data_IF_376411923434
#
_entry.id   IF_376411923434
#
_cell.length_a   1.000
_cell.length_b   1.000
_cell.length_c   1.000
_cell.angle_alpha   90.00
_cell.angle_beta   90.00
_cell.angle_gamma   90.00
#
_symmetry.space_group_name_H-M   'P 1'
#
loop_
_entity.id
_entity.type
_entity.pdbx_description
1 polymer ?
#
# COMPACT_ATOMS: atom_id res chain seq x y z
N UNK A 1 0.00 -3.17 14.52
CA UNK A 1 0.93 -3.37 13.44
C UNK A 1 0.01 -3.90 12.45
N UNK A 2 -0.19 -3.12 11.42
CA UNK A 2 -1.06 -2.98 10.21
C UNK A 2 -0.25 -3.48 9.35
N UNK A 3 -0.62 -4.76 8.33
CA UNK A 3 0.22 -4.83 7.45
C UNK A 3 0.05 -4.37 5.88
N UNK A 4 1.29 -3.70 5.54
CA UNK A 4 0.66 -2.75 4.26
C UNK A 4 1.22 -3.42 2.91
N UNK A 5 0.49 -3.62 1.70
CA UNK A 5 0.58 -3.87 1.20
C UNK A 5 1.24 -2.94 0.08
N UNK A 6 2.55 -2.81 -0.20
CA UNK A 6 3.37 -1.56 -1.34
C UNK A 6 3.82 -1.63 -2.90
N UNK A 7 3.19 -1.08 -3.36
CA UNK A 7 3.65 -1.57 -4.62
C UNK A 7 5.11 -1.63 -4.90
N UNK A 8 5.93 -2.40 -5.78
CA UNK A 8 7.11 -2.97 -6.01
C UNK A 8 7.80 -1.09 -6.38
N UNK A 9 7.24 -0.68 -7.60
CA UNK A 9 7.78 0.64 -7.52
C UNK A 9 8.01 2.01 -6.41
N UNK A 10 7.12 1.50 -5.44
CA UNK A 10 7.02 2.33 -4.53
C UNK A 10 8.23 2.05 -3.35
N UNK A 11 9.32 2.24 -3.58
CA UNK A 11 10.42 1.61 -2.47
C UNK A 11 11.00 2.65 -1.29
N UNK A 12 10.31 3.73 -1.61
CA UNK A 12 10.74 4.81 -0.86
C UNK A 12 9.72 4.57 0.43
N UNK A 13 8.47 4.11 0.07
CA UNK A 13 7.19 4.46 0.93
C UNK A 13 7.42 3.27 1.40
N UNK A 14 7.99 2.06 1.09
CA UNK A 14 8.35 0.47 1.70
C UNK A 14 9.16 0.86 2.70
N UNK A 15 10.03 1.52 2.70
CA UNK A 15 11.59 1.90 3.92
C UNK A 15 10.53 3.05 5.00
N UNK A 16 9.40 3.70 4.42
CA UNK A 16 9.16 4.42 5.77
C UNK A 16 8.27 3.77 6.47
N UNK A 17 7.42 3.27 5.52
CA UNK A 17 6.08 2.48 6.70
C UNK A 17 7.05 1.22 7.59
N UNK A 18 8.07 0.62 7.10
CA UNK A 18 8.57 -0.05 8.05
C UNK A 18 9.49 0.58 8.71
N UNK A 19 10.16 1.67 8.77
CA UNK A 19 10.74 2.52 9.73
C UNK A 19 9.50 3.05 10.95
N UNK A 20 8.55 3.18 10.38
CA UNK A 20 7.65 3.13 11.47
C UNK A 20 6.99 2.42 12.24
N UNK A 21 7.44 0.99 11.73
CA UNK A 21 6.82 -0.25 12.19
C UNK A 21 5.79 -1.02 12.01
N UNK A 22 5.71 -0.47 10.47
CA UNK A 22 3.96 -1.51 10.29
C UNK A 22 4.92 -2.69 9.29
N UNK A 23 4.68 -3.47 8.88
CA UNK A 23 4.82 -5.09 8.13
C UNK A 23 4.36 -4.55 7.07
N UNK A 24 5.65 -3.96 6.32
CA UNK A 24 5.50 -3.98 4.74
C UNK A 24 5.47 -5.14 4.13
N UNK A 25 4.48 -5.44 2.89
CA UNK A 25 4.62 -6.43 1.53
C UNK A 25 4.52 -6.24 0.73
N UNK A 26 5.46 -6.19 -0.27
CA UNK A 26 6.03 -5.95 -1.82
C UNK A 26 4.81 -6.54 -2.75
N UNK A 27 3.47 -5.77 -3.41
CA UNK A 27 2.52 -6.15 -3.97
C UNK A 27 3.34 -6.25 -4.89
N UNK A 28 3.31 -8.04 -5.41
CA UNK A 28 3.94 -8.05 -7.06
C UNK A 28 2.37 -9.09 -7.84
N UNK A 29 1.50 -9.25 -7.21
CA UNK A 29 0.15 -9.46 -7.45
C UNK A 29 -1.37 -9.46 -6.77
N UNK A 30 -1.94 -9.55 -7.20
CA UNK A 30 -3.46 -9.49 -6.07
C UNK A 30 -3.40 -10.30 -4.73
N UNK A 31 -2.74 -11.65 -4.91
CA UNK A 31 -2.67 -12.59 -3.72
C UNK A 31 -1.64 -11.80 -2.83
N UNK A 32 -1.06 -11.08 -3.30
CA UNK A 32 -0.04 -10.33 -2.09
C UNK A 32 -0.63 -8.99 -1.19
N UNK A 33 -1.86 -8.78 -1.94
CA UNK A 33 -2.45 -8.03 -1.30
C UNK A 33 -3.74 -8.40 -0.44
N UNK A 34 -4.22 -10.07 -0.52
CA UNK A 34 -4.64 -10.92 -0.25
C UNK A 34 -4.08 -10.79 1.82
N UNK A 35 -5.11 -10.13 2.43
CA UNK A 35 -4.97 -10.46 3.90
C UNK A 35 -3.78 -8.90 4.59
N UNK A 36 -3.84 -8.26 3.94
CA UNK A 36 -3.08 -6.75 3.75
C UNK A 36 -4.38 -5.89 4.67
N UNK A 37 -4.06 -4.78 5.60
CA UNK A 37 -4.98 -4.16 5.88
C UNK A 37 -5.07 -2.75 5.47
N UNK A 38 -3.87 -2.77 4.44
CA UNK A 38 -4.37 -1.38 4.01
C UNK A 38 -3.13 -1.70 2.38
N UNK A 39 -3.23 -1.11 1.03
CA UNK A 39 -2.45 -1.27 -0.26
C UNK A 39 -2.34 0.01 -0.86
N UNK A 40 -0.78 0.29 -0.76
CA UNK A 40 -0.13 1.77 -1.57
C UNK A 40 0.11 1.70 -2.76
N UNK A 41 -0.34 1.85 -3.75
CA UNK A 41 -0.29 1.70 -5.31
C UNK A 41 0.04 3.16 -5.63
N UNK A 42 0.53 3.15 -6.76
CA UNK A 42 1.15 4.35 -7.99
C UNK A 42 -0.73 4.99 -8.61
N UNK A 43 -1.09 3.87 -8.56
CA UNK A 43 -2.08 4.20 -9.94
C UNK A 43 -1.98 4.32 -10.95
N UNK A 44 -0.78 3.83 -11.07
CA UNK A 44 -0.65 3.80 -12.79
C UNK A 44 -0.51 2.27 -13.48
N UNK A 45 -0.25 1.36 -12.93
CA UNK A 45 -0.75 0.25 -13.05
C UNK A 45 -1.70 -0.43 -13.35
N UNK A 46 -2.69 -1.15 -14.10
CA UNK A 46 -3.93 -1.43 -14.50
C UNK A 46 -3.95 -2.55 -13.67
N UNK A 47 -3.20 -3.43 -13.18
CA UNK A 47 -3.19 -4.56 -12.35
C UNK A 47 -3.52 -4.64 -10.87
N UNK A 48 -3.08 -3.57 -10.19
CA UNK A 48 -3.12 -2.67 -9.18
C UNK A 48 -4.95 -2.26 -8.65
N UNK A 49 -5.22 -1.56 -10.14
CA UNK A 49 -7.04 -0.98 -9.87
C UNK A 49 -7.64 -2.28 -9.93
N UNK A 50 -7.15 -3.61 -10.17
CA UNK A 50 -7.79 -4.83 -10.01
C UNK A 50 -7.49 -4.99 -8.74
N UNK A 51 -6.28 -4.98 -8.15
CA UNK A 51 -5.99 -5.19 -6.66
C UNK A 51 -7.14 -4.35 -6.04
N UNK A 52 -8.01 -2.94 -6.26
CA UNK A 52 -8.72 -2.27 -5.27
C UNK A 52 -10.03 -2.88 -6.02
N UNK A 53 -9.79 -3.33 -7.01
CA UNK A 53 -11.47 -3.95 -7.08
C UNK A 53 -11.35 -5.69 -6.24
N UNK A 54 -10.61 -5.91 -6.30
CA UNK A 54 -10.49 -7.18 -5.30
C UNK A 54 -10.91 -7.14 -3.70
N UNK A 55 -11.18 -8.03 -3.21
CA UNK A 55 -12.31 -7.78 -1.79
C UNK A 55 -11.04 -7.60 -0.93
N UNK A 56 -10.51 -7.21 -1.03
CA UNK A 56 -9.15 -6.84 0.18
C UNK A 56 -9.54 -6.07 1.12
N UNK A 57 -9.91 -6.36 2.15
CA UNK A 57 -10.69 -5.83 3.54
C UNK A 57 -10.25 -4.32 4.03
N UNK A 58 -9.02 -3.95 3.68
CA UNK A 58 -8.00 -3.07 3.33
C UNK A 58 -8.59 -1.82 3.38
N UNK A 59 -7.97 -0.56 2.70
CA UNK A 59 -8.25 0.75 2.32
C UNK A 59 -6.62 0.62 1.29
N UNK A 60 -7.35 0.97 0.04
CA UNK A 60 -6.18 1.60 -0.94
C UNK A 60 -6.05 2.63 -1.17
N UNK A 61 -4.83 3.61 -1.03
CA UNK A 61 -4.06 4.58 -1.11
C UNK A 61 -3.04 4.52 -2.11
N UNK A 62 -3.72 5.42 -3.23
CA UNK A 62 -2.99 6.13 -4.39
C UNK A 62 -1.72 7.14 -4.30
N UNK A 63 -0.43 6.40 -4.65
CA UNK A 63 0.42 7.30 -4.29
C UNK A 63 0.79 8.36 -5.52
N UNK A 64 -0.26 8.29 -6.09
CA UNK A 64 -0.07 9.43 -7.08
C UNK A 64 -0.26 10.97 -6.79
N UNK A 65 1.44 11.74 -7.09
CA UNK A 65 1.15 12.88 -6.49
C UNK A 65 1.42 13.29 -5.03
N UNK A 66 1.21 12.57 -4.60
CA UNK A 66 1.40 12.30 -3.11
C UNK A 66 3.10 12.03 -2.68
N UNK A 67 3.52 12.35 -1.63
CA UNK A 67 4.94 12.18 -0.93
C UNK A 67 5.02 11.04 0.23
N UNK A 68 5.96 10.46 0.07
CA UNK A 68 5.92 9.34 1.44
C UNK A 68 4.76 10.00 2.91
N UNK A 69 5.59 10.90 3.85
CA UNK A 69 5.39 11.18 4.43
C UNK A 69 4.08 11.03 4.75
N UNK A 70 2.92 12.21 3.04
CA UNK A 70 1.26 11.97 3.16
C UNK A 70 0.86 10.44 2.96
N UNK A 71 1.83 9.80 2.79
CA UNK A 71 1.03 8.40 2.34
C UNK A 71 1.36 7.88 3.69
N UNK A 72 2.55 7.81 4.68
CA UNK A 72 2.02 7.36 5.86
C UNK A 72 1.03 7.54 6.88
N UNK A 73 1.03 9.06 6.66
CA UNK A 73 0.05 9.51 7.83
C UNK A 73 -1.29 9.01 6.85
N UNK A 74 -1.99 8.58 5.76
CA UNK A 74 -3.10 8.20 4.99
C UNK A 74 -3.16 6.64 5.71
N UNK A 75 -1.65 5.98 5.85
CA UNK A 75 -1.83 4.52 6.66
C UNK A 75 -2.55 4.67 7.54
N UNK A 76 -1.65 5.54 8.53
CA UNK A 76 -1.97 5.75 10.06
C UNK A 76 -3.46 6.06 10.24
N UNK A 77 -3.84 6.82 9.24
CA UNK A 77 -5.43 7.64 9.40
C UNK A 77 -6.33 6.18 9.15
N UNK A 78 -6.06 5.31 8.69
CA UNK A 78 -6.97 3.99 8.15
C UNK A 78 -6.81 2.98 8.18
N UNK A 79 -5.94 2.91 9.40
CA UNK A 79 -5.26 1.47 10.25
C UNK A 79 -5.56 1.32 11.71
#
# INVERSE_FOLDING_TARGET
MARIGVENSLTDVQQALQQQGHEVVTLNSEQDAQGCDCCVVTGQDSNVMGIADTSIKGSVITAHGLTTDEICQQVESRT
#
